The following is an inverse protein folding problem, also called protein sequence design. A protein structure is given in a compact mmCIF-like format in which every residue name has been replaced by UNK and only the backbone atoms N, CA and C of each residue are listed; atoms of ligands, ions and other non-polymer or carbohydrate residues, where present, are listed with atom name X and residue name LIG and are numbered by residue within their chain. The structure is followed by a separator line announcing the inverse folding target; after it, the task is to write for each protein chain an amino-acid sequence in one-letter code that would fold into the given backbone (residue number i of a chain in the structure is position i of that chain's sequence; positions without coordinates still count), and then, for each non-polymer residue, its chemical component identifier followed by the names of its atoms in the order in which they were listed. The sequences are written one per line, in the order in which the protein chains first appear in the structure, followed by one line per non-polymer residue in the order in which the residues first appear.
data_IF_266213900429
#
_entry.id   IF_266213900429
#
_cell.length_a   1.000
_cell.length_b   1.000
_cell.length_c   1.000
_cell.angle_alpha   90.00
_cell.angle_beta   90.00
_cell.angle_gamma   90.00
#
_symmetry.space_group_name_H-M   'P 1'
#
loop_
_entity.id
_entity.type
_entity.pdbx_description
1 polymer ?
#
# COMPACT_ATOMS: atom_id res chain seq x y z
N UNK A 1 -8.68 -5.99 8.83
CA UNK A 1 -8.96 -7.54 9.86
C UNK A 1 -7.81 -8.50 9.30
N UNK A 2 -7.71 -8.72 7.88
CA UNK A 2 -7.00 -9.88 7.45
C UNK A 2 -5.37 -9.78 8.23
N UNK A 3 -4.70 -8.87 8.33
CA UNK A 3 -3.40 -9.00 8.39
C UNK A 3 -3.12 -8.24 9.74
N UNK A 4 -3.93 -7.86 10.65
CA UNK A 4 -4.18 -7.80 12.08
C UNK A 4 -4.28 -9.66 12.56
N UNK A 5 -5.43 -10.00 11.92
CA UNK A 5 -5.34 -11.69 13.09
C UNK A 5 -4.24 -12.57 11.58
N UNK A 6 -4.28 -12.38 11.26
CA UNK A 6 -2.73 -12.91 10.25
C UNK A 6 -1.22 -13.00 10.83
N UNK A 7 -0.87 -12.05 11.79
CA UNK A 7 -0.06 -12.06 12.60
C UNK A 7 -0.31 -12.06 14.26
N UNK A 8 -1.63 -12.11 15.09
CA UNK A 8 -2.27 -12.92 16.17
C UNK A 8 -2.24 -14.11 16.03
N UNK A 9 -3.19 -14.54 15.66
CA UNK A 9 -3.49 -15.54 15.62
C UNK A 9 -2.37 -17.10 15.52
N UNK A 10 -0.91 -16.85 14.82
CA UNK A 10 -0.23 -17.39 14.68
C UNK A 10 0.88 -17.41 15.69
N UNK A 11 0.74 -16.16 16.97
CA UNK A 11 1.39 -15.86 17.86
C UNK A 11 1.07 -16.40 18.57
N UNK A 12 -0.19 -16.30 19.04
CA UNK A 12 -1.07 -17.48 20.23
C UNK A 12 -0.74 -19.10 19.81
N UNK A 13 -1.41 -19.08 18.26
CA UNK A 13 -1.25 -21.18 18.12
C UNK A 13 0.59 -21.47 18.68
N UNK A 14 0.96 -20.65 18.39
CA UNK A 14 2.92 -21.01 18.77
C UNK A 14 2.82 -20.88 19.88
N UNK A 15 2.25 -20.47 21.11
CA UNK A 15 2.35 -20.17 22.35
C UNK A 15 2.97 -19.37 23.00
N UNK A 16 2.97 -18.52 22.57
CA UNK A 16 3.34 -16.77 22.97
C UNK A 16 2.19 -16.13 23.77
N UNK A 17 2.48 -16.04 24.63
CA UNK A 17 1.85 -14.26 25.33
C UNK A 17 1.72 -13.10 24.39
N UNK A 18 0.80 -12.43 24.25
CA UNK A 18 0.68 -11.37 23.19
C UNK A 18 0.36 -9.91 23.97
N UNK A 19 0.79 -8.97 23.62
CA UNK A 19 0.19 -7.51 23.76
C UNK A 19 -0.01 -7.12 22.69
N UNK A 20 -1.31 -7.07 22.66
CA UNK A 20 -2.31 -6.62 21.08
C UNK A 20 -2.64 -4.60 21.18
N UNK A 21 -2.13 -4.57 20.35
CA UNK A 21 -2.27 -2.68 19.99
C UNK A 21 -3.00 -2.41 19.18
N UNK A 22 -4.52 -2.63 19.12
CA UNK A 22 -5.66 -2.09 17.84
C UNK A 22 -5.20 -0.98 17.03
N UNK A 23 -5.25 -0.95 15.67
CA UNK A 23 -4.93 0.46 14.76
C UNK A 23 -6.17 1.83 15.34
N UNK A 24 -5.82 2.79 15.07
CA UNK A 24 -6.88 4.01 14.95
C UNK A 24 -8.07 3.64 14.66
N UNK A 25 -7.82 3.23 13.66
CA UNK A 25 -9.10 3.19 11.95
C UNK A 25 -9.68 1.79 12.67
N UNK A 26 -10.67 1.49 13.24
CA UNK A 26 -11.09 0.18 13.35
C UNK A 26 -11.19 -0.05 14.57
N UNK A 27 -10.88 0.99 15.63
CA UNK A 27 -10.65 -0.18 16.92
C UNK A 27 -11.77 -0.32 17.64
N UNK A 28 -13.01 -0.19 17.29
CA UNK A 28 -14.16 -0.62 17.58
C UNK A 28 -15.05 -2.24 17.41
N UNK A 29 -14.24 -2.71 16.28
CA UNK A 29 -14.17 -3.94 15.71
C UNK A 29 -13.67 -5.02 16.71
N UNK A 30 -12.64 -4.17 17.90
CA UNK A 30 -12.06 -5.52 18.84
C UNK A 30 -13.11 -5.42 20.07
N UNK A 31 -13.91 -4.64 20.11
CA UNK A 31 -14.51 -4.38 21.55
C UNK A 31 -15.73 -5.69 21.56
N UNK A 32 -16.24 -6.56 20.81
CA UNK A 32 -16.82 -7.29 21.12
C UNK A 32 -15.66 -8.60 21.45
N UNK A 33 -14.34 -9.01 21.01
CA UNK A 33 -13.65 -9.50 21.19
C UNK A 33 -13.21 -10.15 22.57
N UNK A 34 -13.24 -8.58 23.36
CA UNK A 34 -12.41 -8.92 24.49
C UNK A 34 -13.01 -9.83 25.47
N UNK A 35 -14.44 -10.16 25.72
CA UNK A 35 -15.10 -10.89 26.42
C UNK A 35 -14.75 -12.36 25.75
N UNK A 36 -14.44 -12.85 24.30
CA UNK A 36 -13.56 -13.93 23.77
C UNK A 36 -12.33 -14.09 24.34
N UNK A 37 -11.82 -13.11 24.05
CA UNK A 37 -10.06 -13.14 24.61
C UNK A 37 -10.18 -13.57 26.24
N UNK A 38 -11.12 -12.83 26.90
CA UNK A 38 -10.85 -13.18 28.62
C UNK A 38 -11.27 -14.52 28.97
N UNK A 39 -12.39 -15.40 28.69
CA UNK A 39 -13.12 -16.33 28.34
C UNK A 39 -12.33 -17.93 28.02
N UNK A 40 -11.81 -17.00 26.83
CA UNK A 40 -10.66 -18.66 25.71
C UNK A 40 -9.35 -18.74 26.56
N UNK A 41 -9.10 -17.89 26.76
CA UNK A 41 -7.48 -18.10 27.12
C UNK A 41 -6.97 -17.99 28.97
N UNK A 42 -5.82 -17.93 29.31
CA UNK A 42 -5.62 -18.04 30.34
C UNK A 42 -5.52 -16.41 30.91
N UNK A 43 -5.04 -16.00 31.90
CA UNK A 43 -4.74 -14.56 32.20
C UNK A 43 -3.04 -14.52 31.91
N UNK A 44 -3.09 -13.48 31.03
CA UNK A 44 -2.11 -12.83 30.84
C UNK A 44 -1.26 -13.42 29.58
N UNK A 45 -2.46 -14.24 28.67
CA UNK A 45 -1.95 -14.59 27.14
C UNK A 45 -2.69 -14.13 26.22
N UNK A 46 -3.46 -13.13 26.08
CA UNK A 46 -3.67 -12.36 25.37
C UNK A 46 -4.35 -10.87 26.02
N UNK A 47 -3.32 -9.71 25.54
CA UNK A 47 -3.45 -8.45 26.58
C UNK A 47 -3.57 -7.23 25.42
N UNK A 48 -4.95 -7.04 25.57
CA UNK A 48 -5.31 -5.94 24.75
C UNK A 48 -5.06 -4.69 25.47
N UNK A 49 -3.85 -3.35 24.41
CA UNK A 49 -3.99 -1.90 24.91
C UNK A 49 -4.58 -0.82 24.04
N UNK A 50 -5.19 -0.52 24.53
CA UNK A 50 -6.04 1.31 23.76
C UNK A 50 -5.19 2.36 24.38
N UNK A 51 -4.75 3.13 23.00
CA UNK A 51 -4.06 4.32 22.87
C UNK A 51 -3.37 4.96 21.97
N UNK A 52 -2.40 5.89 22.34
CA UNK A 52 -2.06 6.63 20.68
C UNK A 52 -0.97 5.56 20.46
N UNK A 53 -0.21 5.07 19.53
CA UNK A 53 0.86 4.12 19.68
C UNK A 53 2.26 4.51 20.39
N UNK A 54 2.55 6.13 19.92
CA UNK A 54 4.05 6.35 20.44
C UNK A 54 3.38 6.54 22.40
N UNK A 55 2.53 6.53 22.73
CA UNK A 55 2.49 6.48 24.12
C UNK A 55 2.65 5.29 25.34
N UNK A 56 1.48 4.27 23.92
CA UNK A 56 1.69 2.79 24.82
C UNK A 56 2.38 2.03 24.03
N UNK A 57 3.62 1.71 22.78
CA UNK A 57 4.61 0.90 22.76
C UNK A 57 5.70 1.07 23.19
N UNK A 58 5.98 2.61 23.09
CA UNK A 58 6.98 3.17 23.71
C UNK A 58 7.91 2.67 24.75
N UNK A 59 6.91 3.14 26.09
CA UNK A 59 7.16 2.38 27.49
C UNK A 59 7.50 0.68 27.12
N UNK A 60 6.75 -0.45 26.30
CA UNK A 60 6.68 -1.28 26.12
C UNK A 60 8.09 -1.83 25.75
N UNK A 61 8.93 -1.38 25.03
CA UNK A 61 9.80 -1.35 23.87
C UNK A 61 10.92 -1.57 25.19
N UNK A 62 10.66 0.21 25.73
CA UNK A 62 11.99 0.33 26.46
C UNK A 62 11.86 -0.66 27.93
N UNK A 63 10.90 -1.05 27.98
CA UNK A 63 11.17 -2.15 29.70
C UNK A 63 12.11 -3.51 28.86
N UNK A 64 11.94 -4.20 27.84
CA UNK A 64 13.25 -5.02 26.99
C UNK A 64 12.53 -6.57 26.94
N UNK A 65 11.22 -6.70 28.02
CA UNK A 65 10.77 -8.00 27.84
C UNK A 65 10.02 -7.99 26.92
N UNK A 66 10.31 -7.32 25.62
CA UNK A 66 9.25 -8.02 23.93
C UNK A 66 10.51 -8.46 23.20
N UNK A 67 10.22 -9.93 22.99
CA UNK A 67 10.92 -10.91 22.38
C UNK A 67 10.78 -10.48 20.93
N UNK A 68 9.26 -10.19 20.59
CA UNK A 68 8.71 -9.98 18.90
C UNK A 68 8.45 -8.81 18.67
N UNK A 69 8.57 -7.92 17.95
CA UNK A 69 7.96 -6.64 17.57
C UNK A 69 7.12 -7.32 16.35
N UNK A 70 5.64 -7.34 16.28
CA UNK A 70 5.18 -7.41 15.33
C UNK A 70 4.59 -6.33 14.93
N UNK A 71 4.64 -5.60 13.50
CA UNK A 71 4.26 -4.14 13.12
C UNK A 71 3.69 -4.22 11.50
N UNK A 72 2.95 -3.64 11.27
CA UNK A 72 2.02 -3.43 10.26
C UNK A 72 1.81 -1.56 10.40
N UNK A 73 2.63 -1.10 9.51
CA UNK A 73 2.81 0.91 9.12
C UNK A 73 3.99 1.10 8.54
N UNK A 74 4.41 2.51 8.96
CA UNK A 74 5.68 2.80 8.38
C UNK A 74 6.58 2.16 8.98
N UNK A 75 7.90 2.14 7.87
CA UNK A 75 9.28 1.62 8.70
C UNK A 75 9.88 2.81 9.58
N UNK A 76 9.60 4.47 9.07
CA UNK A 76 10.43 4.93 10.04
C UNK A 76 9.77 4.75 11.83
N UNK A 77 8.29 4.24 11.62
CA UNK A 77 7.55 3.58 13.44
C UNK A 77 8.55 2.50 14.00
N UNK A 78 9.09 1.81 12.66
CA UNK A 78 9.56 0.44 13.11
C UNK A 78 11.15 0.54 13.44
N UNK A 79 11.64 0.95 13.11
CA UNK A 79 13.15 1.88 13.08
C UNK A 79 12.95 2.29 14.87
N UNK A 80 11.77 3.40 15.05
CA UNK A 80 12.16 4.33 16.01
C UNK A 80 11.64 3.27 17.53
N UNK A 81 10.59 2.08 16.94
CA UNK A 81 10.38 0.99 18.42
C UNK A 81 11.62 0.47 18.47
N UNK A 82 12.59 -0.37 17.38
CA UNK A 82 13.63 -1.47 17.56
C UNK A 82 14.49 -0.50 18.15
N UNK A 83 14.78 1.01 18.11
CA UNK A 83 16.04 2.03 18.93
C UNK A 83 15.39 2.14 20.23
N UNK A 84 14.24 1.87 20.38
CA UNK A 84 13.71 2.04 21.90
C UNK A 84 14.47 0.56 22.81
N UNK A 85 14.08 -0.47 22.58
CA UNK A 85 14.57 -1.64 22.68
C UNK A 85 15.89 -1.57 23.51
N UNK A 86 16.24 -1.77 24.73
CA UNK A 86 17.42 -2.27 25.18
C UNK A 86 18.50 -3.21 24.36
N UNK A 87 17.86 -4.46 24.32
CA UNK A 87 18.39 -5.40 23.50
C UNK A 87 18.24 -5.52 22.27
N UNK A 88 18.17 -4.91 21.23
CA UNK A 88 18.05 -5.29 19.72
C UNK A 88 18.71 -6.47 18.98
N UNK A 89 19.69 -7.21 19.64
CA UNK A 89 20.24 -8.10 19.74
C UNK A 89 19.29 -9.24 19.73
N UNK A 90 18.43 -9.64 20.22
CA UNK A 90 17.21 -10.28 21.00
C UNK A 90 15.96 -10.17 20.35
N UNK A 91 16.03 -9.23 20.03
CA UNK A 91 14.14 -8.56 19.55
C UNK A 91 14.46 -9.32 17.93
N UNK A 92 13.29 -10.17 17.55
CA UNK A 92 13.16 -10.58 16.84
C UNK A 92 11.64 -9.72 16.05
N UNK A 93 12.17 -9.22 14.51
CA UNK A 93 11.13 -8.82 13.77
C UNK A 93 10.19 -8.93 12.77
N UNK A 94 8.81 -8.57 12.63
CA UNK A 94 7.75 -9.02 11.63
C UNK A 94 7.15 -8.03 11.47
N UNK A 95 7.61 -7.30 10.53
CA UNK A 95 6.98 -6.11 9.67
C UNK A 95 6.47 -5.96 8.32
N UNK A 96 5.12 -5.61 8.31
CA UNK A 96 4.91 -5.28 7.41
C UNK A 96 4.79 -3.54 7.07
N UNK A 97 5.48 -3.53 5.69
CA UNK A 97 6.02 -2.26 5.65
C UNK A 97 5.41 -1.37 4.38
N UNK A 98 5.68 -0.32 4.56
CA UNK A 98 5.06 0.17 2.97
C UNK A 98 5.45 -0.61 1.65
N UNK A 99 4.55 -0.25 0.74
CA UNK A 99 5.33 -0.65 -0.39
C UNK A 99 5.26 0.10 -1.85
N UNK A 100 5.96 0.05 -3.23
CA UNK A 100 5.55 0.95 -4.01
C UNK A 100 5.43 -0.50 -5.47
N UNK A 101 4.45 -0.90 -5.22
CA UNK A 101 4.04 -2.04 -5.86
C UNK A 101 3.92 -1.51 -7.58
N UNK A 102 4.84 -2.09 -8.44
CA UNK A 102 4.35 -1.59 -10.12
C UNK A 102 3.11 -2.74 -10.52
N UNK A 103 2.71 -2.46 -11.03
CA UNK A 103 1.75 -3.08 -12.60
C UNK A 103 2.54 -2.73 -13.66
N UNK A 104 2.92 -3.72 -14.90
CA UNK A 104 3.91 -3.41 -15.47
C UNK A 104 3.29 -4.06 -16.87
N UNK A 105 2.55 -3.40 -17.80
CA UNK A 105 1.56 -4.02 -19.16
C UNK A 105 2.76 -3.72 -20.48
N UNK A 106 2.71 -5.01 -20.49
CA UNK A 106 3.50 -5.60 -21.56
C UNK A 106 3.04 -5.16 -23.76
N UNK A 107 3.65 -5.30 -24.46
CA UNK A 107 3.09 -5.19 -25.10
C UNK A 107 2.03 -6.41 -26.04
N UNK A 108 1.85 -7.61 -25.19
CA UNK A 108 1.20 -8.45 -25.49
C UNK A 108 -0.29 -8.84 -25.11
N UNK A 109 -0.16 -7.46 -23.80
CA UNK A 109 -1.01 -7.47 -22.60
C UNK A 109 -2.69 -7.30 -23.44
N UNK A 110 -3.56 -7.95 -22.71
CA UNK A 110 -4.81 -8.14 -22.79
C UNK A 110 -5.40 -6.91 -22.43
N UNK A 111 -5.63 -5.88 -23.44
CA UNK A 111 -5.94 -4.43 -23.06
C UNK A 111 -6.91 -4.03 -22.25
N UNK A 112 -8.11 -4.77 -21.95
CA UNK A 112 -8.96 -4.58 -21.39
C UNK A 112 -9.47 -5.60 -20.35
N UNK A 113 -8.91 -6.05 -19.78
CA UNK A 113 -8.50 -6.94 -18.68
C UNK A 113 -7.30 -6.37 -17.88
N UNK A 114 -6.10 -6.15 -18.83
CA UNK A 114 -4.99 -4.97 -17.76
C UNK A 114 -5.71 -3.78 -17.17
N UNK A 115 -6.35 -3.09 -18.54
CA UNK A 115 -7.22 -1.18 -17.81
C UNK A 115 -8.06 -2.14 -16.72
N UNK A 116 -9.08 -3.27 -16.41
CA UNK A 116 -9.88 -3.47 -15.36
C UNK A 116 -9.21 -3.87 -14.15
N UNK A 117 -7.91 -4.98 -14.20
CA UNK A 117 -7.13 -5.00 -12.92
C UNK A 117 -6.61 -3.68 -12.38
N UNK A 118 -5.61 -3.01 -13.73
CA UNK A 118 -4.59 -1.83 -13.10
C UNK A 118 -6.22 -1.02 -12.24
N UNK A 119 -7.41 -0.79 -12.86
CA UNK A 119 -8.97 -0.05 -11.97
C UNK A 119 -8.48 -0.69 -10.68
N UNK A 120 -8.85 -2.02 -10.62
CA UNK A 120 -8.80 -2.44 -9.10
C UNK A 120 -7.88 -2.26 -7.94
N UNK A 121 -6.75 -2.93 -8.98
CA UNK A 121 -5.40 -2.80 -8.08
C UNK A 121 -4.84 -1.18 -7.14
N UNK A 122 -5.03 -0.14 -8.07
CA UNK A 122 -4.88 0.90 -8.04
C UNK A 122 -5.58 2.26 -7.05
N UNK A 123 -7.51 1.29 -7.36
CA UNK A 123 -8.13 1.93 -6.56
C UNK A 123 -9.17 1.48 -5.53
N UNK A 124 -9.25 -0.07 -5.51
CA UNK A 124 -9.58 -0.51 -4.72
C UNK A 124 -9.18 -0.29 -3.19
N UNK A 125 -10.19 0.19 -2.53
CA UNK A 125 -10.18 0.96 -0.91
C UNK A 125 -9.52 2.35 -1.21
N UNK A 126 -9.60 3.36 -2.14
CA UNK A 126 -9.25 4.17 -2.41
C UNK A 126 -7.52 4.18 -2.93
N UNK A 127 -6.76 2.96 -3.03
CA UNK A 127 -5.25 2.63 -3.00
C UNK A 127 -4.67 2.54 -1.50
N UNK A 128 -5.66 2.59 -0.99
CA UNK A 128 -5.26 2.31 0.65
C UNK A 128 -4.92 1.07 1.00
N UNK A 129 -3.98 0.54 0.84
CA UNK A 129 -3.55 -1.12 0.40
C UNK A 129 -2.13 -1.27 0.51
N UNK A 130 -1.23 -2.29 1.44
CA UNK A 130 0.03 -2.54 0.77
C UNK A 130 0.19 -2.97 -0.20
N UNK A 131 -0.80 -3.68 -0.93
CA UNK A 131 -1.29 -4.68 -1.74
C UNK A 131 -1.37 -3.92 -3.32
N UNK A 132 -2.11 -2.47 -2.64
CA UNK A 132 -2.65 -1.51 -4.17
C UNK A 132 -1.09 -1.58 -5.24
N UNK A 133 -1.36 -1.53 -6.30
CA UNK A 133 -0.71 -0.88 -7.06
C UNK A 133 -0.18 0.35 -7.21
N UNK A 134 0.99 0.56 -7.07
CA UNK A 134 1.48 1.97 -6.24
C UNK A 134 2.10 2.78 -8.06
N UNK A 135 2.38 2.13 -9.14
CA UNK A 135 2.96 3.01 -10.29
C UNK A 135 2.93 2.00 -11.54
N UNK A 136 2.25 2.22 -12.32
CA UNK A 136 2.21 1.80 -13.45
C UNK A 136 3.20 1.90 -14.76
N UNK A 137 4.07 1.02 -15.43
CA UNK A 137 4.66 0.63 -16.23
C UNK A 137 3.94 -0.14 -17.47
N UNK A 138 4.00 1.20 -18.54
CA UNK A 138 3.38 0.93 -19.58
C UNK A 138 4.53 0.83 -20.92
N UNK A 139 4.07 -0.32 -21.70
CA UNK A 139 5.13 -0.50 -22.76
C UNK A 139 4.80 0.49 -23.83
N UNK A 140 5.63 1.49 -24.67
CA UNK A 140 5.32 2.42 -25.42
C UNK A 140 4.62 1.98 -26.64
N UNK A 141 4.76 0.95 -27.14
CA UNK A 141 3.71 0.29 -28.29
C UNK A 141 2.37 0.40 -28.27
N UNK A 142 2.13 0.10 -26.84
CA UNK A 142 0.48 0.13 -26.13
C UNK A 142 -0.01 1.56 -25.22
N UNK A 143 1.09 2.51 -25.24
CA UNK A 143 1.02 3.39 -24.19
C UNK A 143 -0.18 4.05 -24.39
N UNK A 144 -0.74 4.64 -25.78
CA UNK A 144 -1.59 5.35 -25.72
C UNK A 144 -3.08 4.68 -26.33
N UNK A 145 -3.60 3.33 -26.40
CA UNK A 145 -4.34 2.87 -26.18
C UNK A 145 -4.62 2.37 -24.58
N UNK A 146 -3.83 2.19 -24.39
CA UNK A 146 -4.16 1.58 -22.49
C UNK A 146 -4.08 3.22 -21.74
N UNK A 147 -3.52 4.09 -21.91
CA UNK A 147 -3.74 5.97 -21.45
C UNK A 147 -5.35 6.27 -21.49
N UNK A 148 -5.12 6.04 -23.11
CA UNK A 148 -7.10 6.27 -23.70
C UNK A 148 -7.82 5.42 -22.55
N UNK A 149 -8.25 4.37 -22.81
CA UNK A 149 -9.04 3.58 -21.94
C UNK A 149 -9.15 3.61 -21.07
N UNK A 150 -7.72 3.45 -19.80
CA UNK A 150 -7.80 3.74 -18.70
C UNK A 150 -8.05 5.06 -17.67
N UNK A 151 -7.60 6.23 -18.64
CA UNK A 151 -8.51 7.30 -18.10
C UNK A 151 -9.55 7.17 -18.22
N UNK A 152 -10.25 6.82 -19.27
CA UNK A 152 -12.01 6.06 -19.29
C UNK A 152 -12.34 5.71 -18.54
N UNK A 153 -12.03 4.91 -17.98
CA UNK A 153 -12.36 3.99 -16.95
C UNK A 153 -11.91 4.62 -15.61
N UNK A 154 -11.21 5.34 -15.27
CA UNK A 154 -10.88 6.51 -13.80
C UNK A 154 -12.23 7.22 -13.75
N UNK A 155 -12.69 7.95 -14.83
CA UNK A 155 -13.13 9.02 -15.20
C UNK A 155 -15.11 8.63 -14.86
N UNK A 156 -14.97 7.69 -15.37
CA UNK A 156 -16.32 6.72 -15.23
C UNK A 156 -16.44 6.48 -13.92
N UNK A 157 -15.93 6.10 -12.70
CA UNK A 157 -15.61 5.83 -11.62
C UNK A 157 -16.66 7.32 -10.45
N UNK A 158 -17.60 6.42 -9.76
CA UNK A 158 -18.19 7.52 -9.05
C UNK A 158 -17.59 7.12 -7.41
N UNK A 159 -17.63 8.73 -6.76
CA UNK A 159 -17.69 8.72 -5.26
C UNK A 159 -19.05 8.55 -4.67
N UNK A 160 -18.84 8.02 -3.31
CA UNK A 160 -19.90 7.50 -2.85
C UNK A 160 -19.30 7.26 -1.07
N UNK A 161 -20.23 6.93 -0.16
CA UNK A 161 -20.12 7.36 1.19
C UNK A 161 -20.16 5.04 0.98
N UNK A 162 -19.21 4.63 2.02
CA UNK A 162 -19.07 3.28 2.30
C UNK A 162 -20.32 2.18 2.22
N UNK A 163 -21.42 2.70 2.46
CA UNK A 163 -22.97 2.13 2.47
C UNK A 163 -23.29 2.13 0.52
N UNK A 164 -22.74 2.70 0.08
CA UNK A 164 -23.07 2.67 -1.48
C UNK A 164 -22.43 2.06 -2.31
N UNK A 165 -22.56 1.23 -3.35
CA UNK A 165 -21.86 0.61 -4.33
C UNK A 165 -20.85 0.92 -5.02
N UNK A 166 -20.06 1.78 -4.66
CA UNK A 166 -19.06 3.04 -4.77
C UNK A 166 -17.91 2.52 -4.61
N UNK A 167 -16.57 2.40 -5.87
CA UNK A 167 -15.24 1.64 -5.41
C UNK A 167 -14.37 2.77 -4.18
N UNK A 168 -15.35 4.46 -4.40
CA UNK A 168 -14.27 5.68 -4.10
C UNK A 168 -14.85 6.25 -2.95
N UNK A 169 -14.27 6.18 -2.08
CA UNK A 169 -15.10 6.58 -0.95
C UNK A 169 -13.92 7.82 -0.17
N UNK A 170 -14.83 8.39 0.90
CA UNK A 170 -13.82 9.60 2.01
C UNK A 170 -12.93 9.29 2.57
N UNK A 171 -11.76 9.36 2.54
CA UNK A 171 -10.37 9.19 3.04
C UNK A 171 -10.61 9.13 4.52
N UNK A 172 -10.15 8.41 5.55
CA UNK A 172 -10.68 8.15 7.11
C UNK A 172 -9.98 9.28 7.15
N UNK A 173 -8.69 9.55 6.78
CA UNK A 173 -7.79 10.46 7.64
C UNK A 173 -7.72 12.04 6.89
N UNK A 174 -8.27 12.93 7.79
CA UNK A 174 -8.32 13.98 7.24
C UNK A 174 -6.98 15.01 7.06
N UNK A 175 -5.96 14.35 7.67
CA UNK A 175 -4.65 14.97 6.74
C UNK A 175 -4.30 14.51 5.13
N UNK A 176 -5.12 13.59 5.08
CA UNK A 176 -4.46 12.46 3.93
C UNK A 176 -4.53 13.13 2.22
N UNK A 177 -5.75 13.82 2.10
CA UNK A 177 -6.28 14.73 0.97
C UNK A 177 -5.06 16.11 0.80
N UNK A 178 -4.57 16.36 2.14
CA UNK A 178 -3.31 17.02 1.64
C UNK A 178 -2.60 16.72 1.68
N UNK A 179 -1.57 15.61 1.89
CA UNK A 179 -0.96 15.29 1.71
C UNK A 179 -0.56 14.53 0.38
N UNK A 180 -1.88 13.94 -0.24
CA UNK A 180 -1.84 13.42 -1.75
C UNK A 180 -1.96 14.48 -2.52
N UNK A 181 -2.09 16.08 -2.23
CA UNK A 181 -2.31 17.05 -3.06
C UNK A 181 -0.74 17.54 -3.20
N UNK A 182 0.04 17.18 -2.33
CA UNK A 182 1.21 17.36 -2.35
C UNK A 182 1.98 16.95 -3.23
N UNK A 183 1.93 15.78 -3.51
CA UNK A 183 2.61 14.89 -4.45
C UNK A 183 2.06 15.29 -5.22
N UNK A 184 0.51 15.48 -6.26
CA UNK A 184 0.57 15.92 -7.12
C UNK A 184 1.28 17.37 -7.64
N UNK A 185 0.93 17.90 -6.87
CA UNK A 185 1.55 19.11 -7.07
C UNK A 185 3.17 19.14 -7.00
N UNK A 186 4.04 18.52 -6.72
CA UNK A 186 5.22 17.98 -6.64
C UNK A 186 5.18 17.05 -8.23
N UNK A 187 4.51 16.42 -8.25
CA UNK A 187 5.07 16.13 -9.87
C UNK A 187 4.37 16.67 -11.15
N UNK A 188 3.59 17.91 -10.64
CA UNK A 188 3.27 19.02 -11.70
C UNK A 188 4.25 20.03 -12.02
N UNK A 189 5.01 20.12 -11.03
CA UNK A 189 6.02 21.51 -11.40
C UNK A 189 7.19 20.57 -11.58
N UNK A 190 7.67 19.10 -11.42
CA UNK A 190 8.79 18.58 -12.11
C UNK A 190 8.36 17.82 -13.50
N UNK A 191 6.81 18.55 -14.40
CA UNK A 191 6.75 18.19 -15.32
C UNK A 191 5.36 16.78 -16.21
N UNK A 192 5.36 16.36 -14.95
CA UNK A 192 4.17 15.52 -15.21
C UNK A 192 2.58 16.23 -15.14
N UNK A 193 1.84 15.72 -16.38
CA UNK A 193 0.41 15.90 -16.39
C UNK A 193 -0.76 15.14 -15.69
N UNK A 194 -1.80 15.40 -15.28
CA UNK A 194 -3.02 15.15 -14.87
C UNK A 194 -3.87 14.81 -16.03
N UNK A 195 -3.48 13.33 -16.81
CA UNK A 195 -4.40 13.41 -18.14
C UNK A 195 -5.58 12.65 -17.99
N UNK A 196 -6.51 12.72 -16.58
CA UNK A 196 -7.89 12.69 -16.78
C UNK A 196 -8.45 13.40 -16.68
N UNK A 197 -10.36 13.37 -16.27
CA UNK A 197 -10.51 14.90 -16.69
C UNK A 197 -10.86 15.62 -15.51
N UNK A 198 -10.97 14.56 -14.24
CA UNK A 198 -11.54 14.98 -13.22
C UNK A 198 -10.60 15.03 -11.98
N UNK A 199 -9.24 14.40 -12.33
CA UNK A 199 -7.78 13.88 -11.93
C UNK A 199 -7.61 15.57 -10.24
N UNK A 200 -7.48 14.87 -9.49
CA UNK A 200 -7.37 15.61 -8.54
C UNK A 200 -8.28 16.28 -7.29
N UNK A 201 -9.60 16.61 -8.23
CA UNK A 201 -10.80 16.95 -7.98
C UNK A 201 -10.96 16.39 -6.12
N UNK A 202 -11.42 17.81 -5.17
CA UNK A 202 -11.34 17.36 -4.44
C UNK A 202 -12.82 17.97 -3.39
N UNK A 203 -13.21 17.52 -2.75
CA UNK A 203 -14.35 17.99 -1.74
C UNK A 203 -14.29 17.19 -0.58
N UNK A 204 -13.79 17.96 0.03
CA UNK A 204 -13.45 17.67 1.79
C UNK A 204 -12.81 16.62 1.97
N UNK A 205 -13.28 15.04 2.15
CA UNK A 205 -12.31 13.95 2.19
C UNK A 205 -12.00 13.39 1.16
N UNK A 206 -12.95 13.82 0.53
CA UNK A 206 -13.21 12.52 -1.16
C UNK A 206 -12.30 13.27 -1.67
N UNK A 207 -11.34 13.08 -2.52
CA UNK A 207 -10.63 13.26 -3.71
C UNK A 207 -10.36 12.25 -4.85
N UNK A 208 -11.64 12.71 -6.38
CA UNK A 208 -10.79 11.96 -7.57
C UNK A 208 -9.55 11.57 -7.57
N UNK A 209 -9.75 10.13 -8.71
CA UNK A 209 -8.19 9.58 -8.69
C UNK A 209 -7.64 10.65 -9.80
N UNK A 210 -6.59 10.65 -9.77
CA UNK A 210 -5.23 11.71 -10.32
C UNK A 210 -4.86 10.41 -11.04
N UNK A 211 -4.56 10.34 -12.66
CA UNK A 211 -3.35 9.78 -13.10
C UNK A 211 -2.71 11.03 -13.83
N UNK A 212 -1.39 10.77 -13.04
CA UNK A 212 -0.26 11.75 -13.67
C UNK A 212 0.73 11.02 -14.51
N UNK A 213 1.06 11.34 -15.41
CA UNK A 213 1.73 10.93 -16.83
C UNK A 213 2.41 12.77 -17.66
N UNK A 214 4.21 11.98 -17.76
CA UNK A 214 5.00 11.19 -17.61
C UNK A 214 5.14 11.49 -15.65
N UNK A 215 5.62 10.31 -15.51
CA UNK A 215 6.42 10.31 -14.14
C UNK A 215 7.69 9.88 -14.39
N UNK A 216 8.98 10.49 -13.51
CA UNK A 216 10.21 10.61 -13.47
C UNK A 216 10.50 10.47 -11.99
N UNK A 217 11.91 10.09 -12.23
CA UNK A 217 12.55 9.64 -10.95
C UNK A 217 12.88 10.93 -9.97
N UNK A 218 12.86 12.00 -10.45
CA UNK A 218 13.20 13.24 -9.27
C UNK A 218 11.50 13.71 -8.71
N UNK A 219 10.48 13.09 -9.17
CA UNK A 219 9.32 12.93 -8.38
C UNK A 219 9.27 12.13 -7.31
N UNK A 220 8.60 13.18 -6.07
CA UNK A 220 8.52 12.01 -4.41
C UNK A 220 7.41 11.20 -4.93
N UNK A 221 6.59 11.15 -6.02
CA UNK A 221 5.39 10.12 -6.45
C UNK A 221 6.08 8.81 -6.71
N UNK A 222 7.03 9.09 -7.39
CA UNK A 222 8.07 7.61 -7.51
C UNK A 222 8.50 6.98 -7.06
N UNK A 223 9.17 7.92 -5.99
CA UNK A 223 9.42 6.62 -4.75
C UNK A 223 8.38 6.59 -3.23
N UNK A 224 7.71 7.47 -2.92
CA UNK A 224 6.83 7.49 -2.01
C UNK A 224 5.64 6.43 -2.26
N UNK A 225 5.16 5.99 -0.87
CA UNK A 225 4.00 5.31 -1.01
C UNK A 225 2.83 6.51 -0.82
N UNK A 226 2.24 6.28 -2.16
CA UNK A 226 1.12 7.36 -2.10
C UNK A 226 -0.30 7.08 -0.40
N UNK A 227 -0.26 5.89 -0.37
CA UNK A 227 -1.34 5.26 0.13
C UNK A 227 -2.80 6.17 -0.16
N UNK A 228 -3.23 6.11 -1.10
CA UNK A 228 -4.36 7.25 -1.48
C UNK A 228 -4.27 7.48 -3.29
N UNK A 229 -5.33 7.72 -3.40
CA UNK A 229 -5.87 7.23 -5.26
C UNK A 229 -5.65 8.81 -5.81
N UNK A 230 -3.88 8.54 -6.35
CA UNK A 230 -3.25 9.19 -7.53
C UNK A 230 -2.53 8.01 -7.59
N UNK A 231 -2.58 7.68 -9.39
CA UNK A 231 -1.95 6.54 -10.07
C UNK A 231 -0.65 7.20 -11.34
N UNK A 232 0.81 6.88 -10.41
CA UNK A 232 1.87 7.47 -11.64
C UNK A 232 1.90 6.45 -12.24
N UNK A 233 2.22 6.92 -13.65
CA UNK A 233 2.37 6.38 -14.66
C UNK A 233 3.93 6.86 -15.44
N UNK A 234 4.81 5.62 -16.31
CA UNK A 234 5.41 5.87 -16.72
C UNK A 234 5.70 5.03 -17.73
N UNK A 235 6.04 5.27 -18.97
CA UNK A 235 6.56 4.27 -20.15
C UNK A 235 7.76 3.73 -20.59
N UNK A 236 7.82 2.67 -20.61
CA UNK A 236 9.30 2.04 -21.04
C UNK A 236 9.20 1.59 -22.32
N UNK A 237 10.41 1.30 -22.99
CA UNK A 237 10.41 0.44 -24.25
C UNK A 237 11.46 -0.66 -24.17
N UNK A 238 12.36 -0.55 -23.28
CA UNK A 238 13.39 -1.67 -22.59
C UNK A 238 12.55 -1.92 -21.31
N UNK A 239 12.70 -3.58 -20.80
CA UNK A 239 12.22 -3.97 -19.83
C UNK A 239 12.52 -3.78 -18.66
N UNK A 240 14.13 -3.44 -19.24
CA UNK A 240 14.99 -3.37 -17.84
C UNK A 240 15.40 -2.62 -17.51
N UNK A 241 14.44 -1.46 -17.96
CA UNK A 241 13.94 -0.10 -16.79
C UNK A 241 13.04 -0.24 -15.97
N UNK A 242 12.04 -1.05 -16.12
CA UNK A 242 11.58 -1.18 -14.71
C UNK A 242 11.64 -2.04 -13.56
N UNK A 243 13.09 -3.21 -14.25
CA UNK A 243 13.53 -3.84 -13.47
C UNK A 243 14.49 -3.21 -12.87
N UNK A 244 15.66 -2.53 -13.60
CA UNK A 244 16.61 -2.05 -12.23
C UNK A 244 15.45 -1.00 -11.65
N UNK A 245 14.37 -0.17 -11.72
CA UNK A 245 13.71 0.65 -10.84
C UNK A 245 13.23 -0.25 -9.66
N UNK A 246 12.96 -1.25 -9.68
CA UNK A 246 12.33 -2.40 -8.22
C UNK A 246 13.84 -2.79 -7.75
N UNK A 247 14.73 -2.91 -8.64
CA UNK A 247 15.72 -3.79 -8.20
C UNK A 247 16.56 -1.98 -6.85
N UNK A 248 16.56 -1.07 -7.61
CA UNK A 248 17.06 -0.68 -6.65
C UNK A 248 15.77 0.26 -5.61
N UNK A 249 14.76 0.05 -5.57
CA UNK A 249 13.80 0.56 -4.81
C UNK A 249 13.92 -0.15 -3.32
N UNK A 250 13.44 0.60 -2.57
CA UNK A 250 13.58 0.21 -0.94
C UNK A 250 12.58 -1.06 -0.21
N UNK A 251 11.31 -0.93 -1.56
CA UNK A 251 10.61 -1.99 -1.63
C UNK A 251 10.15 -2.84 -2.00
N UNK A 252 9.71 -4.32 -1.86
CA UNK A 252 9.41 -5.48 -2.28
C UNK A 252 8.59 -5.87 -1.60
N UNK A 253 7.35 -5.78 -2.29
CA UNK A 253 6.73 -6.96 -1.51
C UNK A 253 5.41 -7.92 -2.71
N UNK A 254 5.16 -7.13 -3.72
CA UNK A 254 4.90 -7.41 -4.87
C UNK A 254 4.89 -6.39 -6.59
N UNK A 255 4.35 -7.76 -7.32
CA UNK A 255 4.79 -7.05 -8.46
C UNK A 255 3.47 -7.73 -9.20
N UNK A 256 2.62 -7.32 -10.21
CA UNK A 256 1.52 -7.13 -11.23
C UNK A 256 2.00 -7.38 -12.93
N UNK A 257 2.50 -8.20 -13.69
CA UNK A 257 2.66 -8.14 -14.57
C UNK A 257 1.17 -8.80 -16.00
N UNK A 258 1.62 -8.15 -16.99
CA UNK A 258 -0.19 -7.98 -17.64
C UNK A 258 0.77 -8.41 -18.99
N UNK A 259 0.91 -9.59 -19.56
CA UNK A 259 1.07 -10.11 -21.25
C UNK A 259 0.49 -11.60 -21.32
N UNK A 260 0.46 -12.02 -22.29
CA UNK A 260 -0.44 -13.04 -23.25
C UNK A 260 0.87 -13.70 -23.48
N UNK A 261 2.04 -13.70 -24.10
CA UNK A 261 3.27 -14.56 -24.52
C UNK A 261 3.88 -14.78 -23.79
N UNK A 262 3.95 -15.63 -23.46
CA UNK A 262 5.14 -16.75 -22.56
C UNK A 262 6.51 -16.55 -22.65
N UNK A 263 6.69 -15.71 -23.98
CA UNK A 263 8.34 -15.65 -24.22
C UNK A 263 8.35 -14.10 -23.69
N UNK A 264 7.80 -13.39 -23.59
CA UNK A 264 7.55 -11.85 -22.94
C UNK A 264 7.76 -12.34 -21.34
N UNK A 265 7.09 -13.02 -20.67
CA UNK A 265 6.49 -13.35 -19.15
C UNK A 265 7.48 -14.24 -18.74
N UNK A 266 8.40 -15.42 -18.92
CA UNK A 266 9.06 -16.04 -18.39
C UNK A 266 10.43 -15.81 -17.95
N UNK A 267 10.80 -14.91 -18.90
CA UNK A 267 12.07 -14.20 -18.24
C UNK A 267 12.06 -13.06 -17.04
N UNK A 268 11.05 -12.62 -17.21
CA UNK A 268 10.03 -11.22 -16.11
C UNK A 268 10.08 -12.13 -14.64
N UNK A 269 9.24 -13.42 -14.77
CA UNK A 269 8.99 -14.42 -13.62
C UNK A 269 10.24 -14.88 -13.02
N UNK A 270 11.33 -15.39 -13.88
CA UNK A 270 12.88 -16.00 -13.51
C UNK A 270 13.00 -14.94 -12.63
N UNK A 271 13.33 -13.55 -12.89
CA UNK A 271 14.09 -12.32 -12.69
C UNK A 271 12.91 -11.76 -11.11
N UNK A 272 12.15 -11.82 -11.45
CA UNK A 272 11.65 -11.05 -9.88
C UNK A 272 11.17 -12.45 -9.09
N UNK A 273 11.05 -13.34 -9.11
CA UNK A 273 10.87 -14.23 -7.90
C UNK A 273 12.44 -14.39 -7.12
N UNK A 274 13.71 -13.52 -7.65
CA UNK A 274 15.02 -13.22 -6.94
C UNK A 274 14.94 -11.90 -6.68
N UNK A 275 14.09 -11.13 -6.86
CA UNK A 275 14.22 -9.81 -6.25
C UNK A 275 13.37 -9.61 -4.83
#
# INVERSE_FOLDING_TARGET
LNETFSLLIPAIIMGNTTIFKPAKLGVLLIGPLLEAFATSFPKGVVNVLFGRGRAVASPIMKSGHIDVLALIGHSSSAIALQDLHPNKNRLRLVLGLEAKNPGIILPSADLQNAVSECISGTLSFNGQRCTALKILYVHKAIKDQFLSAFTAAVDALELGMPWENTLLTPLPESHKPDYIQSLIDDALEKGAKIINKRGGERSSNFIFPAVLYPVTKEMKIYHEEQFGPVIPVRDFEDIQLPLEDMAQSNYGQQVSVFGTEAQELAPLIDYLVNL
#
